data_IF_444624544899
#
_entry.id   IF_444624544899
#
_cell.length_a   1.000
_cell.length_b   1.000
_cell.length_c   1.000
_cell.angle_alpha   90.00
_cell.angle_beta   90.00
_cell.angle_gamma   90.00
#
_symmetry.space_group_name_H-M   'P 1'
#
loop_
_entity.id
_entity.type
_entity.pdbx_description
1 polymer ?
#
# COMPACT_ATOMS: atom_id res chain seq x y z
N UNK A 1 1.65 -30.00 -62.01
CA UNK A 1 1.48 -28.91 -62.08
C UNK A 1 2.88 -28.33 -61.96
N UNK A 2 3.30 -27.12 -62.51
CA UNK A 2 4.71 -26.58 -62.04
C UNK A 2 4.70 -25.93 -60.22
N UNK A 3 5.65 -25.85 -59.77
CA UNK A 3 6.15 -25.55 -58.37
C UNK A 3 5.87 -24.42 -58.39
N UNK A 4 5.05 -23.50 -57.99
CA UNK A 4 4.99 -22.11 -58.05
C UNK A 4 6.10 -21.78 -56.54
N UNK A 5 7.46 -21.39 -56.81
CA UNK A 5 7.92 -20.28 -56.20
C UNK A 5 7.35 -19.48 -55.02
N UNK A 6 8.17 -19.61 -54.10
CA UNK A 6 7.00 -18.48 -52.96
C UNK A 6 8.47 -17.38 -52.80
N UNK A 7 8.06 -16.06 -52.96
CA UNK A 7 8.17 -14.50 -53.26
C UNK A 7 9.37 -14.42 -52.07
N UNK A 8 10.26 -13.29 -52.17
CA UNK A 8 11.26 -13.18 -51.31
C UNK A 8 10.63 -12.12 -50.46
N UNK A 9 9.67 -11.72 -50.32
CA UNK A 9 8.66 -10.64 -49.61
C UNK A 9 7.82 -11.45 -48.62
N UNK A 10 7.61 -12.78 -48.59
CA UNK A 10 7.03 -13.44 -47.75
C UNK A 10 7.27 -13.86 -46.42
N UNK A 11 8.33 -12.96 -45.53
CA UNK A 11 8.65 -13.44 -44.83
C UNK A 11 7.84 -11.63 -44.22
N UNK A 12 7.75 -10.68 -44.80
CA UNK A 12 7.16 -9.30 -44.76
C UNK A 12 5.67 -9.58 -44.57
N UNK A 13 5.46 -10.54 -45.59
CA UNK A 13 4.02 -10.67 -45.00
C UNK A 13 3.69 -11.80 -43.85
N UNK A 14 4.82 -12.16 -43.15
CA UNK A 14 4.51 -13.35 -42.30
C UNK A 14 4.64 -11.95 -40.85
N UNK A 15 5.42 -11.34 -41.30
CA UNK A 15 5.54 -10.28 -40.07
C UNK A 15 4.09 -9.57 -39.91
N UNK A 16 3.76 -8.89 -40.71
CA UNK A 16 2.69 -8.84 -41.04
C UNK A 16 1.13 -9.04 -40.13
N UNK A 17 1.38 -10.46 -39.92
CA UNK A 17 -0.14 -11.21 -39.75
C UNK A 17 0.20 -11.22 -37.75
N UNK A 18 1.38 -10.52 -37.13
CA UNK A 18 1.46 -10.10 -35.53
C UNK A 18 0.97 -11.47 -35.21
N UNK A 19 0.30 -11.41 -34.43
CA UNK A 19 -0.04 -12.57 -33.10
C UNK A 19 -1.02 -13.74 -33.65
N UNK A 20 -1.03 -13.52 -35.00
CA UNK A 20 -1.72 -14.51 -35.79
C UNK A 20 -1.33 -15.31 -36.55
N UNK A 21 0.42 -15.01 -36.63
CA UNK A 21 1.45 -15.62 -37.33
C UNK A 21 1.44 -17.07 -37.25
N UNK A 22 1.09 -17.71 -38.65
CA UNK A 22 1.24 -18.93 -39.49
C UNK A 22 1.82 -19.43 -40.57
N UNK A 23 2.34 -20.43 -41.27
CA UNK A 23 3.13 -21.05 -41.91
C UNK A 23 1.98 -20.93 -42.79
N UNK A 24 0.40 -21.90 -42.43
CA UNK A 24 -0.61 -21.97 -43.21
C UNK A 24 -1.22 -20.66 -43.81
N UNK A 25 -1.00 -19.60 -43.22
CA UNK A 25 -2.15 -18.60 -43.67
C UNK A 25 -0.95 -17.73 -44.88
N UNK A 26 0.39 -18.01 -45.03
CA UNK A 26 1.26 -17.63 -45.86
C UNK A 26 0.97 -18.23 -47.00
N UNK A 27 1.27 -19.71 -46.82
CA UNK A 27 0.85 -20.79 -47.93
C UNK A 27 -0.38 -20.68 -48.44
N UNK A 28 -1.67 -19.80 -47.47
CA UNK A 28 -2.47 -19.72 -48.35
C UNK A 28 -2.72 -18.23 -49.53
N UNK A 29 -1.88 -17.24 -48.81
CA UNK A 29 -1.86 -15.80 -49.33
C UNK A 29 -1.16 -16.39 -50.75
N UNK A 30 -0.03 -16.71 -50.74
CA UNK A 30 0.91 -16.84 -52.24
C UNK A 30 0.16 -17.78 -52.68
N UNK A 31 -0.73 -18.93 -52.45
CA UNK A 31 -0.64 -20.18 -53.38
C UNK A 31 -0.25 -21.07 -53.32
N UNK A 32 0.24 -21.58 -52.11
CA UNK A 32 1.69 -22.82 -52.30
C UNK A 32 1.57 -23.50 -51.27
N UNK A 33 1.91 -24.75 -50.90
CA UNK A 33 2.07 -25.70 -49.90
C UNK A 33 2.50 -25.01 -48.94
N UNK A 34 1.97 -25.71 -47.52
CA UNK A 34 2.47 -25.34 -46.12
C UNK A 34 3.78 -25.50 -46.32
N UNK A 35 4.33 -26.85 -46.98
CA UNK A 35 5.77 -27.81 -47.02
C UNK A 35 6.57 -26.85 -47.82
N UNK A 36 6.19 -25.90 -48.34
CA UNK A 36 7.30 -25.53 -49.21
C UNK A 36 7.52 -23.98 -48.33
N UNK A 37 6.35 -23.54 -47.49
CA UNK A 37 6.70 -22.17 -46.67
C UNK A 37 7.79 -22.85 -45.88
N UNK A 38 7.50 -23.84 -44.58
CA UNK A 38 8.44 -24.38 -43.92
C UNK A 38 9.76 -24.47 -44.58
N UNK A 39 9.81 -25.14 -45.45
CA UNK A 39 11.33 -25.40 -45.74
C UNK A 39 11.92 -23.93 -46.18
N UNK A 40 11.35 -22.80 -46.67
CA UNK A 40 11.91 -21.66 -47.01
C UNK A 40 12.30 -21.10 -45.46
N UNK A 41 11.29 -21.65 -45.11
CA UNK A 41 11.31 -20.47 -43.56
C UNK A 41 12.80 -21.14 -42.57
N UNK A 42 12.67 -22.65 -42.66
CA UNK A 42 13.79 -23.11 -42.52
C UNK A 42 15.45 -22.47 -42.84
N UNK A 43 15.26 -22.27 -44.14
CA UNK A 43 16.64 -22.34 -44.75
C UNK A 43 16.96 -20.43 -45.02
N UNK A 44 15.97 -19.98 -44.25
CA UNK A 44 16.28 -18.28 -44.25
C UNK A 44 16.06 -17.94 -43.09
N UNK A 45 16.02 -18.88 -42.30
CA UNK A 45 15.89 -18.79 -40.37
C UNK A 45 14.93 -17.57 -40.06
N UNK A 46 13.87 -17.60 -40.36
CA UNK A 46 12.27 -16.91 -40.00
C UNK A 46 12.29 -16.78 -38.35
N UNK A 47 12.52 -17.49 -37.72
CA UNK A 47 12.62 -17.29 -36.49
C UNK A 47 13.74 -16.85 -35.88
N UNK A 48 14.71 -17.27 -35.89
CA UNK A 48 16.25 -16.61 -35.63
C UNK A 48 15.92 -14.64 -36.22
N UNK A 49 15.18 -14.65 -37.75
CA UNK A 49 15.72 -12.91 -37.79
C UNK A 49 14.36 -12.47 -36.88
N UNK A 50 13.06 -12.86 -36.48
CA UNK A 50 12.33 -12.29 -35.72
C UNK A 50 12.50 -12.35 -34.79
N UNK A 51 13.45 -13.30 -34.28
CA UNK A 51 13.79 -13.15 -32.31
C UNK A 51 15.01 -11.65 -32.57
N UNK A 52 15.85 -11.76 -33.57
CA UNK A 52 16.46 -10.49 -33.96
C UNK A 52 15.63 -9.13 -33.98
N UNK A 53 14.89 -9.26 -34.82
CA UNK A 53 14.29 -8.08 -34.64
C UNK A 53 13.46 -7.64 -33.58
N UNK A 54 13.13 -8.75 -32.77
CA UNK A 54 12.32 -8.53 -31.19
C UNK A 54 13.37 -7.67 -30.38
N UNK A 55 14.36 -8.65 -30.23
CA UNK A 55 15.11 -8.01 -29.44
C UNK A 55 15.72 -6.47 -30.07
N UNK A 56 15.83 -6.05 -31.32
CA UNK A 56 16.74 -4.84 -31.69
C UNK A 56 15.08 -3.83 -30.73
N UNK A 57 14.12 -4.15 -31.46
CA UNK A 57 12.66 -3.30 -31.29
C UNK A 57 12.67 -3.21 -29.18
N UNK A 58 12.64 -4.25 -28.57
CA UNK A 58 12.75 -4.19 -26.87
C UNK A 58 14.21 -3.36 -26.59
N UNK A 59 15.27 -3.30 -27.18
CA UNK A 59 16.18 -2.46 -27.08
C UNK A 59 15.91 -1.22 -27.21
N UNK A 60 14.94 -0.83 -28.37
CA UNK A 60 14.70 0.43 -28.52
C UNK A 60 13.71 1.29 -27.84
N UNK A 61 12.90 0.59 -27.61
CA UNK A 61 11.60 0.90 -26.46
C UNK A 61 12.61 0.70 -25.45
N UNK A 62 12.99 0.30 -24.75
CA UNK A 62 13.84 0.21 -23.71
C UNK A 62 14.59 1.75 -23.37
N UNK A 63 15.19 2.01 -24.11
CA UNK A 63 16.21 3.32 -24.67
C UNK A 63 15.34 4.44 -24.52
N UNK A 64 13.86 4.36 -25.23
CA UNK A 64 13.19 5.37 -25.35
C UNK A 64 12.36 5.72 -23.89
N UNK A 65 12.18 4.80 -23.49
CA UNK A 65 11.04 4.92 -22.14
C UNK A 65 12.10 5.32 -20.94
N UNK A 66 13.35 4.92 -21.29
CA UNK A 66 14.11 5.39 -20.16
C UNK A 66 14.51 6.87 -20.09
N UNK A 67 14.61 7.42 -21.08
CA UNK A 67 14.89 8.83 -21.38
C UNK A 67 13.73 9.58 -21.23
N UNK A 68 12.22 9.20 -21.41
CA UNK A 68 10.79 10.09 -21.25
C UNK A 68 10.64 9.94 -19.91
N UNK A 69 11.36 8.92 -19.40
CA UNK A 69 10.80 8.76 -18.04
C UNK A 69 11.40 9.64 -17.16
N UNK A 70 12.92 9.66 -17.25
CA UNK A 70 14.27 10.59 -17.08
C UNK A 70 13.66 12.14 -17.02
N UNK A 71 13.15 12.60 -18.11
CA UNK A 71 13.44 13.59 -18.92
C UNK A 71 11.68 14.41 -17.87
N UNK A 72 10.08 13.77 -17.72
CA UNK A 72 9.45 13.65 -17.31
C UNK A 72 9.69 14.10 -15.77
N UNK A 73 10.16 13.07 -14.92
CA UNK A 73 10.71 12.98 -13.62
C UNK A 73 11.50 13.83 -12.98
N UNK A 74 12.47 14.72 -14.30
CA UNK A 74 13.30 16.04 -13.89
C UNK A 74 12.12 17.21 -13.87
N UNK A 75 12.04 17.14 -14.95
CA UNK A 75 10.48 18.47 -15.36
C UNK A 75 9.50 18.56 -13.99
N UNK A 76 9.11 17.64 -13.38
CA UNK A 76 8.17 17.83 -12.29
C UNK A 76 9.10 18.00 -11.59
N UNK A 77 10.11 17.87 -10.99
CA UNK A 77 10.82 18.41 -9.48
C UNK A 77 10.69 19.65 -9.82
N UNK A 78 11.71 20.11 -11.08
CA UNK A 78 11.92 21.37 -11.17
C UNK A 78 10.57 22.53 -11.15
N UNK A 79 9.22 21.85 -11.40
CA UNK A 79 8.27 22.72 -11.29
C UNK A 79 8.15 22.78 -10.08
N UNK A 80 7.91 21.60 -8.91
CA UNK A 80 8.09 21.37 -7.57
C UNK A 80 8.64 22.43 -7.05
N UNK A 81 9.84 22.54 -6.92
CA UNK A 81 11.34 23.31 -6.68
C UNK A 81 10.72 24.66 -6.62
N UNK A 82 10.33 25.19 -8.08
CA UNK A 82 10.03 26.52 -8.68
C UNK A 82 8.72 26.59 -7.89
N UNK A 83 7.78 25.91 -7.53
CA UNK A 83 6.90 26.18 -6.72
C UNK A 83 7.07 26.72 -5.42
N UNK A 84 7.92 25.96 -4.66
CA UNK A 84 8.50 26.18 -3.46
C UNK A 84 9.06 27.28 -3.56
N UNK A 85 9.72 27.71 -4.32
CA UNK A 85 10.58 28.92 -4.02
C UNK A 85 9.57 30.62 -4.24
N UNK A 86 8.86 30.16 -5.03
CA UNK A 86 7.57 31.18 -5.05
C UNK A 86 6.98 31.31 -3.53
N UNK A 87 6.40 30.14 -3.41
CA UNK A 87 5.80 30.43 -2.01
C UNK A 87 7.03 30.99 -0.81
N UNK A 88 7.78 30.01 -0.84
CA UNK A 88 8.87 30.86 0.21
C UNK A 88 9.32 32.57 0.49
N UNK A 89 9.32 32.88 -1.10
CA UNK A 89 8.82 34.30 -1.03
C UNK A 89 8.27 35.09 -0.89
N UNK A 90 6.78 34.66 -1.13
CA UNK A 90 5.52 35.21 -0.83
C UNK A 90 5.30 35.04 1.06
N UNK A 91 5.59 34.04 1.25
CA UNK A 91 5.20 33.44 2.46
C UNK A 91 6.10 33.17 4.05
N UNK A 92 7.01 34.71 3.73
CA UNK A 92 8.41 34.35 4.70
C UNK A 92 7.53 34.59 6.36
N UNK A 93 8.30 34.11 6.85
CA UNK A 93 8.39 33.48 8.79
C UNK A 93 7.47 34.54 9.10
N UNK A 94 8.10 36.43 8.95
CA UNK A 94 7.65 37.16 9.67
C UNK A 94 6.48 37.69 9.00
N UNK A 95 5.72 37.52 7.77
CA UNK A 95 4.64 37.58 6.86
C UNK A 95 3.55 36.73 7.33
N UNK A 96 3.73 35.45 7.66
CA UNK A 96 2.90 34.56 8.27
C UNK A 96 3.24 35.09 9.95
N UNK A 97 3.89 35.20 10.46
CA UNK A 97 3.92 35.67 11.94
C UNK A 97 2.37 37.39 11.95
N UNK A 98 2.66 37.95 10.80
CA UNK A 98 2.10 38.81 11.31
C UNK A 98 0.86 38.93 10.47
N UNK A 99 0.25 37.70 9.63
CA UNK A 99 -0.91 37.13 9.29
C UNK A 99 -1.18 36.17 10.25
N UNK A 100 -0.85 35.91 11.22
CA UNK A 100 -1.19 35.07 12.39
C UNK A 100 -1.58 35.98 13.66
N UNK A 101 -0.97 37.18 13.75
CA UNK A 101 -0.79 38.04 14.76
C UNK A 101 -2.60 38.70 14.08
N UNK A 102 -2.96 39.13 13.00
CA UNK A 102 -3.85 39.60 12.76
C UNK A 102 -4.82 39.01 13.21
N UNK A 103 -4.96 37.92 12.54
CA UNK A 103 -6.45 36.73 12.22
C UNK A 103 -7.02 36.54 13.96
N UNK A 104 -5.47 36.71 15.16
CA UNK A 104 -5.49 36.06 16.43
C UNK A 104 -6.85 37.06 16.74
N UNK A 105 -5.81 38.21 16.61
CA UNK A 105 -6.38 39.68 16.82
C UNK A 105 -7.91 39.72 16.76
N UNK A 106 -8.00 39.27 15.43
CA UNK A 106 -9.96 39.69 14.63
C UNK A 106 -10.56 38.42 15.75
N UNK A 107 -10.07 36.99 16.15
CA UNK A 107 -10.68 36.01 17.18
C UNK A 107 -10.80 36.48 17.88
N UNK A 108 -10.01 37.21 19.04
CA UNK A 108 -10.37 37.72 20.54
C UNK A 108 -11.08 38.55 20.57
N UNK A 109 -11.24 40.04 19.44
CA UNK A 109 -12.09 41.06 19.38
C UNK A 109 -13.55 40.32 18.55
N UNK A 110 -13.72 39.35 18.13
CA UNK A 110 -14.94 38.77 18.20
C UNK A 110 -15.20 37.55 19.38
N UNK A 111 -14.74 37.79 19.56
CA UNK A 111 -14.59 36.54 21.42
C UNK A 111 -14.87 35.16 20.64
N UNK A 112 -14.48 35.17 19.15
CA UNK A 112 -14.32 33.77 18.54
C UNK A 112 -13.56 32.54 19.58
N UNK A 113 -13.62 32.05 20.70
CA UNK A 113 -12.91 31.18 21.30
C UNK A 113 -12.31 30.06 20.62
N UNK A 114 -13.57 29.46 19.52
CA UNK A 114 -13.04 28.13 18.84
C UNK A 114 -11.99 28.66 17.80
N UNK A 115 -11.84 30.05 17.29
CA UNK A 115 -11.13 30.17 16.27
C UNK A 115 -9.71 30.61 16.99
N UNK A 116 -9.71 30.90 17.99
CA UNK A 116 -8.35 31.44 18.86
C UNK A 116 -7.76 30.28 19.18
N UNK A 117 -8.73 29.25 20.10
CA UNK A 117 -8.45 27.70 20.16
C UNK A 117 -7.47 27.20 18.80
N UNK A 118 -8.40 27.39 17.74
CA UNK A 118 -7.66 26.44 16.32
C UNK A 118 -6.41 27.26 16.10
N UNK A 119 -6.15 28.22 16.41
CA UNK A 119 -5.22 28.99 15.73
C UNK A 119 -3.49 28.54 16.62
N UNK A 120 -3.82 28.79 18.07
CA UNK A 120 -3.04 28.07 19.06
C UNK A 120 -2.92 27.12 18.98
N UNK A 121 -3.75 26.13 18.79
CA UNK A 121 -3.30 24.59 19.11
C UNK A 121 -2.38 24.59 17.15
N UNK A 122 -3.08 25.02 16.37
CA UNK A 122 -2.16 24.64 15.03
C UNK A 122 -0.72 25.07 14.93
N UNK A 123 -0.37 26.22 15.98
CA UNK A 123 0.96 26.82 15.79
C UNK A 123 1.89 25.91 17.25
N UNK A 124 1.29 25.63 18.08
CA UNK A 124 1.74 25.60 19.48
C UNK A 124 1.70 23.73 19.06
N UNK A 125 1.06 23.50 18.10
CA UNK A 125 0.51 21.82 18.37
C UNK A 125 -0.74 21.59 19.39
N UNK A 126 -1.22 20.44 19.75
CA UNK A 126 -1.97 19.92 20.72
C UNK A 126 -1.15 19.83 21.99
N UNK A 127 -1.69 19.46 23.29
CA UNK A 127 -0.35 19.35 23.97
C UNK A 127 -0.56 17.92 23.90
N UNK A 128 1.02 17.07 23.38
CA UNK A 128 1.45 16.02 22.91
C UNK A 128 0.80 15.45 24.95
N UNK A 129 0.14 14.49 25.15
CA UNK A 129 0.05 14.08 26.12
C UNK A 129 1.60 12.67 26.22
N UNK A 130 2.07 13.42 26.97
CA UNK A 130 3.92 12.24 27.38
C UNK A 130 3.00 11.12 27.31
N UNK A 131 3.61 9.98 26.51
CA UNK A 131 3.55 8.68 26.74
C UNK A 131 3.99 8.33 28.15
N UNK A 132 3.03 8.49 28.79
CA UNK A 132 3.39 7.30 30.10
C UNK A 132 4.05 6.47 29.67
N UNK A 133 5.61 6.81 30.57
CA UNK A 133 6.66 5.68 30.76
C UNK A 133 6.08 3.84 30.68
N UNK A 134 6.26 3.72 29.93
CA UNK A 134 5.71 2.08 29.70
C UNK A 134 5.46 1.23 31.34
N UNK A 135 6.42 1.75 31.98
CA UNK A 135 6.23 1.24 33.69
C UNK A 135 5.57 1.75 34.50
N UNK A 136 5.02 2.86 34.41
CA UNK A 136 3.33 3.71 35.02
C UNK A 136 2.31 2.83 35.46
N UNK A 137 2.28 2.03 34.69
CA UNK A 137 1.01 1.70 34.79
C UNK A 137 1.41 -0.07 35.76
N UNK A 138 1.65 -0.01 36.84
CA UNK A 138 2.14 -1.38 37.50
C UNK A 138 0.53 -2.66 37.36
N UNK A 139 1.05 -3.22 36.20
CA UNK A 139 -0.01 -3.79 35.44
C UNK A 139 0.78 -5.47 35.92
N UNK A 140 -0.52 -6.53 36.54
CA UNK A 140 -0.39 -7.76 36.87
C UNK A 140 0.43 -8.14 35.75
N UNK A 141 1.82 -9.31 36.24
CA UNK A 141 2.73 -9.89 35.28
C UNK A 141 1.86 -10.90 34.50
N UNK A 142 1.28 -10.52 33.07
CA UNK A 142 0.78 -11.25 32.36
C UNK A 142 -1.11 -11.46 32.87
N UNK A 143 -1.97 -11.63 31.80
CA UNK A 143 -3.27 -11.61 31.63
C UNK A 143 -3.66 -13.18 31.38
N UNK A 144 -3.05 -14.41 32.03
CA UNK A 144 -3.39 -15.40 31.20
C UNK A 144 -4.88 -16.29 32.33
N UNK A 145 -5.31 -15.04 32.72
CA UNK A 145 -6.44 -15.74 33.94
C UNK A 145 -7.68 -14.92 33.74
N UNK A 146 -8.57 -14.90 34.12
CA UNK A 146 -10.02 -14.03 34.61
C UNK A 146 -9.82 -13.44 35.90
N UNK A 147 -8.93 -13.42 36.54
CA UNK A 147 -8.20 -12.84 38.20
C UNK A 147 -7.13 -11.61 37.75
N UNK A 148 -6.37 -12.15 36.96
CA UNK A 148 -5.36 -11.19 36.47
C UNK A 148 -6.01 -9.70 35.67
N UNK A 149 -7.16 -10.68 34.73
CA UNK A 149 -7.77 -9.52 33.57
C UNK A 149 -8.49 -8.40 34.78
N UNK A 150 -9.41 -8.97 35.65
CA UNK A 150 -9.85 -7.94 36.63
C UNK A 150 -8.73 -7.12 37.40
N UNK A 151 -7.64 -7.86 37.82
CA UNK A 151 -6.81 -6.99 38.62
C UNK A 151 -6.21 -6.16 38.08
N UNK A 152 -6.09 -6.21 36.69
CA UNK A 152 -5.62 -5.54 35.78
C UNK A 152 -6.57 -4.00 35.53
N UNK A 153 -8.24 -4.14 35.19
CA UNK A 153 -8.69 -3.24 34.85
C UNK A 153 -9.32 -2.26 36.32
N UNK A 154 -8.90 -3.01 37.23
CA UNK A 154 -8.57 -2.34 38.50
C UNK A 154 -7.75 -1.24 39.27
N UNK A 155 -6.46 -1.88 38.23
CA UNK A 155 -5.11 -0.81 38.51
C UNK A 155 -5.45 0.23 37.63
N UNK A 156 -5.97 0.01 36.47
CA UNK A 156 -6.56 1.24 35.59
C UNK A 156 -7.46 1.85 36.05
N UNK A 157 -8.18 1.69 36.75
CA UNK A 157 -9.30 2.35 37.23
C UNK A 157 -8.53 3.37 38.26
N UNK A 158 -7.99 2.35 39.52
CA UNK A 158 -7.21 3.08 40.11
C UNK A 158 -6.46 4.69 40.01
N UNK A 159 -5.50 4.40 39.00
CA UNK A 159 -4.49 4.90 38.46
C UNK A 159 -5.24 6.20 37.58
N UNK A 160 -6.48 5.96 36.92
CA UNK A 160 -7.53 7.35 36.25
C UNK A 160 -8.02 7.82 37.40
N UNK A 161 -8.01 7.34 38.65
CA UNK A 161 -8.88 8.04 39.76
C UNK A 161 -7.86 9.28 40.61
N UNK A 162 -6.93 8.31 40.58
CA UNK A 162 -5.63 9.08 40.91
C UNK A 162 -5.37 9.83 40.60
N UNK A 163 -5.29 10.34 39.32
CA UNK A 163 -4.87 11.19 38.16
C UNK A 163 -3.45 10.96 37.87
N UNK A 164 -2.95 10.12 37.93
CA UNK A 164 -1.54 9.40 37.61
C UNK A 164 -1.34 8.72 36.20
N UNK A 165 -3.04 8.41 35.49
CA UNK A 165 -3.03 8.07 34.31
C UNK A 165 -3.90 8.90 33.48
N UNK A 166 -3.49 9.69 32.39
CA UNK A 166 -4.70 10.25 31.09
C UNK A 166 -5.53 9.88 31.09
N UNK A 167 -6.79 9.89 30.51
CA UNK A 167 -7.98 9.34 30.56
C UNK A 167 -7.78 8.84 28.92
N UNK A 168 -6.58 9.56 27.94
CA UNK A 168 -6.73 8.78 26.57
C UNK A 168 -5.82 7.55 26.92
N UNK A 169 -4.88 7.70 27.69
CA UNK A 169 -4.18 6.20 27.63
C UNK A 169 -4.94 4.96 28.51
N UNK A 170 -5.80 5.04 29.21
CA UNK A 170 -6.96 4.72 30.03
C UNK A 170 -7.48 3.71 28.63
N UNK A 171 -8.01 4.62 28.37
CA UNK A 171 -9.03 3.99 27.22
C UNK A 171 -8.02 3.05 25.97
N UNK A 172 -6.38 3.07 26.09
CA UNK A 172 -6.01 2.62 24.87
C UNK A 172 -5.47 1.31 25.76
N UNK A 173 -5.27 1.50 27.30
CA UNK A 173 -4.78 -0.04 28.06
C UNK A 173 -6.11 -0.01 27.83
N UNK A 174 -7.32 -0.02 28.59
CA UNK A 174 -8.53 -0.77 28.24
C UNK A 174 -8.56 -1.62 27.26
N UNK A 175 -8.19 -1.21 26.15
CA UNK A 175 -8.81 -1.86 24.83
C UNK A 175 -7.88 -3.12 24.73
N UNK A 176 -6.58 -3.18 25.65
CA UNK A 176 -5.59 -4.46 25.56
C UNK A 176 -5.83 -5.33 26.36
N UNK A 177 -6.50 -4.87 27.65
CA UNK A 177 -7.52 -5.57 28.88
C UNK A 177 -8.28 -5.98 28.35
N UNK A 178 -9.53 -6.09 27.34
CA UNK A 178 -10.25 -6.19 26.69
C UNK A 178 -10.19 -7.22 25.85
N UNK A 179 -9.25 -7.29 24.63
CA UNK A 179 -8.39 -7.91 23.85
C UNK A 179 -8.41 -9.51 24.67
N UNK A 180 -7.69 -9.27 25.89
CA UNK A 180 -7.01 -10.15 26.45
C UNK A 180 -8.52 -11.25 27.42
N UNK A 181 -8.99 -10.35 27.95
CA UNK A 181 -10.47 -10.84 28.73
C UNK A 181 -11.27 -11.88 27.34
N UNK A 182 -11.22 -11.16 25.85
CA UNK A 182 -11.83 -12.31 25.27
C UNK A 182 -11.20 -13.56 24.89
N UNK A 183 -9.80 -13.16 24.77
CA UNK A 183 -8.61 -14.19 24.82
C UNK A 183 -8.82 -15.61 25.93
N UNK A 184 -8.69 -15.46 26.85
CA UNK A 184 -9.49 -16.23 28.50
C UNK A 184 -10.47 -16.63 28.44
N UNK A 185 -11.46 -15.55 27.50
CA UNK A 185 -13.18 -16.35 27.80
C UNK A 185 -13.51 -17.44 26.58
N UNK A 186 -12.68 -17.23 25.73
CA UNK A 186 -12.45 -18.28 24.41
C UNK A 186 -12.13 -19.49 24.49
N UNK A 187 -10.90 -19.57 25.38
CA UNK A 187 -9.72 -20.58 26.22
C UNK A 187 -10.70 -21.54 27.06
N UNK A 188 -11.30 -20.60 28.18
CA UNK A 188 -12.27 -21.49 29.00
C UNK A 188 -13.36 -22.05 28.27
N UNK A 189 -13.98 -21.55 27.51
CA UNK A 189 -15.24 -21.86 26.63
C UNK A 189 -14.66 -23.02 25.94
N UNK A 190 -13.59 -22.78 25.26
CA UNK A 190 -13.51 -24.32 24.24
C UNK A 190 -13.07 -25.62 25.43
N UNK A 191 -12.14 -25.25 26.62
CA UNK A 191 -12.22 -26.25 27.65
C UNK A 191 -13.60 -26.58 28.18
N UNK A 192 -14.26 -25.87 28.22
CA UNK A 192 -15.78 -26.68 28.83
C UNK A 192 -16.52 -27.44 27.54
N UNK A 193 -16.53 -27.02 26.44
CA UNK A 193 -17.38 -27.60 25.30
C UNK A 193 -16.49 -29.17 25.29
N UNK A 194 -15.09 -29.17 25.10
CA UNK A 194 -13.90 -30.41 25.07
C UNK A 194 -14.50 -31.65 26.04
N UNK A 195 -14.49 -30.81 27.29
CA UNK A 195 -14.65 -31.63 28.53
C UNK A 195 -16.37 -32.00 27.59
N UNK A 196 -17.43 -31.25 28.19
CA UNK A 196 -18.66 -32.06 27.53
C UNK A 196 -18.96 -32.58 26.30
N UNK A 197 -18.12 -32.79 25.47
CA UNK A 197 -17.82 -33.57 24.35
C UNK A 197 -17.28 -35.33 24.94
N UNK A 198 -16.55 -34.76 25.44
CA UNK A 198 -15.70 -36.66 26.21
C UNK A 198 -16.86 -36.80 27.17
N UNK A 199 -17.65 -36.12 27.97
CA UNK A 199 -18.59 -37.00 28.69
C UNK A 199 -19.53 -37.49 27.84
N UNK A 200 -20.00 -36.91 26.96
CA UNK A 200 -20.80 -37.13 26.11
C UNK A 200 -20.76 -38.71 24.66
N UNK A 201 -19.13 -38.70 24.60
CA UNK A 201 -18.35 -39.68 24.22
C UNK A 201 -18.97 -40.74 24.95
N UNK A 202 -18.11 -40.73 26.04
CA UNK A 202 -18.31 -41.42 27.17
C UNK A 202 -19.71 -42.16 27.70
N UNK A 203 -20.66 -41.58 27.65
CA UNK A 203 -22.19 -42.21 27.67
C UNK A 203 -22.66 -42.72 26.24
N UNK A 204 -22.34 -41.87 25.27
CA UNK A 204 -22.92 -42.46 24.05
C UNK A 204 -21.53 -43.90 23.88
N UNK A 205 -20.94 -44.76 24.53
CA UNK A 205 -20.53 -46.25 23.85
C UNK A 205 -21.64 -47.18 24.37
N UNK A 206 -22.17 -48.17 24.14
CA UNK A 206 -22.94 -49.30 24.46
C UNK A 206 -21.53 -49.81 24.99
#
# INVERSE_FOLDING_TARGET
MAAKKLPDDAFGYYLSLGSERSYEQVALNFGVTKRTVCRTAQREDWQGRLDALIEEAKTQMEEEAGDVFVTQQRAHLQRMIALQEAVCEIATPKRLQAVFAALFKAAINKEDVAAARLLIDRILGRARSEPLPAHAIDLPQGLENASQVRGAANALLTNLAQGTLSPEDAQKAAAVIEAARKSVETEDLEGRIQRIEEDLQREGKP
#
